data_IF_697775587301
#
_entry.id   IF_697775587301
#
_cell.length_a   1.000
_cell.length_b   1.000
_cell.length_c   1.000
_cell.angle_alpha   90.00
_cell.angle_beta   90.00
_cell.angle_gamma   90.00
#
_symmetry.space_group_name_H-M   'P 1'
#
loop_
_entity.id
_entity.type
_entity.pdbx_description
1 polymer ?
#
# COMPACT_ATOMS: atom_id res chain seq x y z
N UNK A 1 -20.36 -37.01 5.43
CA UNK A 1 -20.88 -36.49 4.22
C UNK A 1 -22.10 -35.51 5.17
N UNK A 2 -21.72 -34.05 5.62
CA UNK A 2 -23.05 -33.39 6.35
C UNK A 2 -23.03 -32.18 6.55
N UNK A 3 -22.69 -31.57 5.32
CA UNK A 3 -22.06 -29.87 5.10
C UNK A 3 -23.06 -29.52 3.87
N UNK A 4 -24.02 -29.98 3.58
CA UNK A 4 -24.66 -29.07 2.58
C UNK A 4 -26.00 -28.49 3.39
N UNK A 5 -26.75 -28.69 4.32
CA UNK A 5 -28.04 -28.53 5.22
C UNK A 5 -28.17 -26.89 5.51
N UNK A 6 -26.85 -26.45 5.95
CA UNK A 6 -27.03 -25.29 6.58
C UNK A 6 -27.17 -23.66 5.25
N UNK A 7 -27.02 -23.76 4.42
CA UNK A 7 -27.14 -22.43 3.76
C UNK A 7 -28.66 -22.88 3.04
N UNK A 8 -29.58 -23.58 3.80
CA UNK A 8 -31.00 -23.01 3.15
C UNK A 8 -32.11 -22.24 4.63
N UNK A 9 -31.56 -22.84 5.37
CA UNK A 9 -32.21 -22.52 7.04
C UNK A 9 -31.23 -21.10 7.30
N UNK A 10 -30.61 -20.73 6.80
CA UNK A 10 -29.76 -19.23 6.79
C UNK A 10 -31.34 -18.00 6.48
N UNK A 11 -31.61 -17.23 7.79
CA UNK A 11 -32.59 -16.02 7.14
C UNK A 11 -32.02 -15.59 6.17
N UNK A 12 -33.32 -15.00 5.04
CA UNK A 12 -32.79 -13.79 3.96
C UNK A 12 -32.65 -12.77 4.38
N UNK A 13 -33.42 -12.72 5.71
CA UNK A 13 -33.71 -11.07 6.05
C UNK A 13 -32.16 -10.57 6.83
N UNK A 14 -31.92 -9.45 6.87
CA UNK A 14 -30.54 -8.53 7.01
C UNK A 14 -30.47 -8.38 8.27
N UNK A 15 -31.08 -9.17 9.43
CA UNK A 15 -30.83 -8.86 10.92
C UNK A 15 -29.90 -8.87 11.50
N UNK A 16 -28.83 -9.27 10.89
CA UNK A 16 -27.15 -8.79 10.69
C UNK A 16 -26.48 -7.57 10.63
N UNK A 17 -27.47 -6.67 9.72
CA UNK A 17 -27.04 -5.59 9.29
C UNK A 17 -27.47 -4.68 9.78
N UNK A 18 -28.43 -4.35 11.12
CA UNK A 18 -28.45 -3.40 11.99
C UNK A 18 -27.61 -3.76 13.45
N UNK A 19 -27.22 -5.31 13.67
CA UNK A 19 -26.37 -5.76 14.76
C UNK A 19 -24.98 -5.34 14.46
N UNK A 20 -24.59 -5.34 12.99
CA UNK A 20 -23.27 -5.28 12.38
C UNK A 20 -23.15 -3.66 12.79
N UNK A 21 -24.00 -2.68 12.56
CA UNK A 21 -23.99 -1.74 12.58
C UNK A 21 -23.40 -0.77 14.50
N UNK A 22 -24.39 -1.24 15.24
CA UNK A 22 -24.20 -1.71 16.25
C UNK A 22 -22.91 -2.35 17.33
N UNK A 23 -22.67 -2.96 16.44
CA UNK A 23 -21.08 -3.69 17.47
C UNK A 23 -20.24 -3.09 17.33
N UNK A 24 -20.14 -2.26 15.61
CA UNK A 24 -19.26 -1.55 15.00
C UNK A 24 -19.15 -0.01 16.05
N UNK A 25 -19.89 0.20 16.37
CA UNK A 25 -19.72 1.16 17.72
C UNK A 25 -19.37 0.77 19.08
N UNK A 26 -19.50 -0.47 19.50
CA UNK A 26 -18.56 -0.76 20.19
C UNK A 26 -17.25 -1.28 20.73
N UNK A 27 -16.72 -1.77 19.20
CA UNK A 27 -15.62 -2.23 18.85
C UNK A 27 -15.06 -1.35 17.64
N UNK A 28 -15.17 -0.40 17.38
CA UNK A 28 -14.51 1.12 16.44
C UNK A 28 -13.50 1.00 16.94
N UNK A 29 -13.05 1.56 18.49
CA UNK A 29 -11.82 1.81 18.54
C UNK A 29 -10.80 1.01 18.72
N UNK A 30 -11.15 -0.38 19.22
CA UNK A 30 -10.19 -1.72 19.02
C UNK A 30 -10.39 -2.22 17.78
N UNK A 31 -10.89 -2.03 17.74
CA UNK A 31 -10.73 -2.32 15.34
C UNK A 31 -9.56 -1.38 14.86
N UNK A 32 -10.08 0.14 15.51
CA UNK A 32 -9.16 1.16 14.96
C UNK A 32 -7.48 1.01 15.56
N UNK A 33 -7.09 1.00 16.54
CA UNK A 33 -5.48 0.52 17.49
C UNK A 33 -5.02 -0.98 17.00
N UNK A 34 -6.05 -1.89 16.74
CA UNK A 34 -5.25 -3.40 16.17
C UNK A 34 -5.57 -3.58 14.75
N UNK A 35 -6.00 -2.54 13.89
CA UNK A 35 -6.20 -2.44 12.51
C UNK A 35 -6.61 -3.43 11.65
N UNK A 36 -7.56 -4.29 12.24
CA UNK A 36 -8.03 -5.49 12.12
C UNK A 36 -9.10 -5.44 11.21
N UNK A 37 -9.02 -5.72 9.91
CA UNK A 37 -9.81 -5.81 8.29
C UNK A 37 -9.91 -7.36 8.92
N UNK A 38 -11.30 -7.85 9.47
CA UNK A 38 -12.22 -8.88 9.47
C UNK A 38 -13.11 -8.87 8.51
N UNK A 39 -12.88 -9.90 7.21
CA UNK A 39 -14.39 -10.26 6.39
C UNK A 39 -15.05 -10.91 7.35
N UNK A 40 -17.11 -10.67 7.48
CA UNK A 40 -17.71 -11.06 8.15
C UNK A 40 -17.67 -12.70 7.89
N UNK A 41 -17.51 -13.21 6.26
CA UNK A 41 -17.60 -14.61 5.80
C UNK A 41 -16.46 -15.33 6.63
N UNK A 42 -15.91 -15.18 7.92
CA UNK A 42 -15.55 -15.97 8.87
C UNK A 42 -15.62 -15.61 10.06
N UNK A 43 -16.54 -16.48 10.74
CA UNK A 43 -17.16 -16.62 11.80
C UNK A 43 -16.36 -16.46 12.95
N UNK A 44 -15.41 -16.37 13.01
CA UNK A 44 -14.20 -15.82 13.40
C UNK A 44 -12.96 -16.42 13.54
N UNK A 45 -12.30 -15.35 12.52
CA UNK A 45 -10.57 -15.44 12.82
C UNK A 45 -10.40 -15.19 13.38
N UNK A 46 -8.95 -15.58 14.18
CA UNK A 46 -7.87 -15.11 15.04
C UNK A 46 -7.62 -13.85 14.85
N UNK A 47 -7.97 -13.22 15.50
CA UNK A 47 -7.33 -11.53 16.05
C UNK A 47 -5.70 -11.57 15.29
N UNK A 48 -5.82 -10.43 14.67
CA UNK A 48 -4.20 -10.28 13.97
C UNK A 48 -3.43 -10.06 15.57
N UNK A 49 -2.38 -10.98 15.79
CA UNK A 49 -1.06 -10.33 17.44
C UNK A 49 -0.38 -9.32 16.61
N UNK A 50 -0.20 -9.20 16.01
CA UNK A 50 0.69 -7.41 15.74
C UNK A 50 0.22 -7.44 14.35
N UNK A 51 0.46 -5.43 14.52
CA UNK A 51 0.26 -5.29 13.26
C UNK A 51 1.49 -4.74 12.68
N UNK A 52 1.37 -4.80 11.47
CA UNK A 52 2.21 -4.68 10.45
C UNK A 52 2.14 -3.41 9.89
N UNK A 53 3.49 -3.15 9.64
CA UNK A 53 3.86 -1.50 8.90
C UNK A 53 4.52 -1.42 8.01
N UNK A 54 4.64 -0.83 6.80
CA UNK A 54 6.03 -0.36 6.25
C UNK A 54 6.07 1.20 6.07
N UNK A 55 7.67 1.23 6.78
CA UNK A 55 8.31 2.20 6.79
C UNK A 55 9.39 2.44 6.10
N UNK A 56 9.03 3.89 5.33
CA UNK A 56 10.26 4.31 4.44
C UNK A 56 10.98 5.27 4.72
N UNK A 57 12.81 5.05 4.54
CA UNK A 57 13.62 5.52 5.26
C UNK A 57 15.05 6.18 3.69
N UNK A 58 14.38 7.43 3.67
CA UNK A 58 15.47 7.75 2.59
C UNK A 58 17.09 7.82 2.80
N UNK A 59 17.87 7.79 2.08
CA UNK A 59 19.40 7.63 2.31
C UNK A 59 19.46 9.16 1.03
N UNK A 60 20.10 10.05 1.89
CA UNK A 60 20.52 11.13 1.21
C UNK A 60 22.21 10.66 0.80
N UNK A 61 22.87 11.98 -0.50
CA UNK A 61 23.90 11.70 -0.30
C UNK A 61 25.21 11.94 0.52
N UNK A 62 24.61 12.87 1.51
CA UNK A 62 25.55 13.13 2.46
C UNK A 62 25.58 11.79 3.90
N UNK A 63 24.96 10.87 3.50
CA UNK A 63 24.67 9.66 4.31
C UNK A 63 23.70 9.93 5.32
N UNK A 64 23.26 10.99 5.60
CA UNK A 64 21.66 10.85 6.08
C UNK A 64 20.55 10.55 5.90
N UNK A 65 19.84 9.50 7.31
CA UNK A 65 18.95 8.98 6.72
C UNK A 65 17.92 9.56 7.52
N UNK A 66 16.41 9.74 6.75
CA UNK A 66 15.48 9.97 7.19
C UNK A 66 14.00 9.11 7.03
N UNK A 67 13.85 9.09 8.07
CA UNK A 67 12.14 7.98 8.21
C UNK A 67 11.25 9.01 7.42
N UNK A 68 10.31 8.79 6.51
CA UNK A 68 9.64 9.43 6.00
C UNK A 68 8.39 8.28 6.42
N UNK A 69 8.09 9.52 7.64
CA UNK A 69 6.27 9.04 8.01
C UNK A 69 5.47 9.72 6.49
N UNK A 70 4.86 8.58 6.12
CA UNK A 70 3.89 8.70 4.92
C UNK A 70 3.23 10.15 5.25
N UNK A 71 2.65 10.93 4.02
CA UNK A 71 2.13 11.75 4.32
C UNK A 71 0.59 10.85 3.96
N UNK A 72 0.31 9.74 4.43
CA UNK A 72 -1.26 9.00 4.46
C UNK A 72 -1.01 8.83 5.80
N UNK A 73 -1.18 9.70 6.90
CA UNK A 73 -1.32 9.27 8.07
C UNK A 73 -2.90 7.85 8.08
N UNK A 74 -1.53 6.92 8.60
CA UNK A 74 -2.01 5.14 8.69
C UNK A 74 -3.06 5.65 10.25
N UNK A 75 -2.77 6.84 10.79
CA UNK A 75 -3.30 7.57 12.42
C UNK A 75 -5.07 8.04 11.93
N UNK A 76 -6.19 7.27 11.16
CA UNK A 76 -7.34 7.42 10.57
C UNK A 76 -8.12 6.06 11.34
N UNK A 77 -9.06 6.10 12.06
CA UNK A 77 -9.83 5.38 12.61
C UNK A 77 -9.93 3.68 11.27
N UNK A 78 -9.13 2.83 12.01
CA UNK A 78 -9.46 1.77 11.19
C UNK A 78 -11.19 1.63 10.25
N UNK A 79 -11.15 1.63 8.80
CA UNK A 79 -11.58 1.73 8.21
C UNK A 79 -11.55 0.31 7.46
N UNK A 80 -13.30 -0.41 7.30
CA UNK A 80 -13.59 -1.82 7.12
C UNK A 80 -12.84 -1.89 5.32
N UNK A 81 -12.73 -0.95 4.73
CA UNK A 81 -12.11 -1.53 4.11
C UNK A 81 -10.13 -0.56 3.93
N UNK A 82 -8.94 -1.75 3.89
CA UNK A 82 -8.30 -1.27 3.36
C UNK A 82 -8.53 0.51 2.16
N UNK A 83 -7.68 1.42 2.47
CA UNK A 83 -7.13 2.28 1.47
C UNK A 83 -6.55 1.70 0.50
N UNK A 84 -6.32 1.81 -1.19
CA UNK A 84 -5.95 1.43 -2.01
C UNK A 84 -4.32 1.25 -1.90
N UNK A 85 -3.91 1.97 -0.72
CA UNK A 85 -2.45 2.49 -0.06
C UNK A 85 -2.20 1.38 0.85
N UNK A 86 -2.91 1.22 1.64
CA UNK A 86 -2.47 -0.02 2.53
C UNK A 86 -2.39 -1.09 2.21
N UNK A 87 -3.22 -1.83 1.49
CA UNK A 87 -3.39 -2.68 0.56
C UNK A 87 -2.05 -2.87 -0.72
N UNK A 88 -1.59 -2.52 -0.87
CA UNK A 88 -0.32 -1.68 -1.45
C UNK A 88 0.90 -2.05 -1.10
N UNK A 89 1.04 -1.25 0.36
CA UNK A 89 1.88 -1.21 1.32
C UNK A 89 2.02 -2.74 2.19
N UNK A 90 0.58 -3.45 2.19
CA UNK A 90 0.56 -4.74 2.29
C UNK A 90 1.32 -5.79 1.84
N UNK A 91 1.21 -5.93 0.54
CA UNK A 91 1.48 -6.57 -0.24
C UNK A 91 2.77 -6.33 -1.17
N UNK A 92 3.64 -5.21 -0.82
CA UNK A 92 5.08 -4.75 -0.86
C UNK A 92 5.64 -5.67 0.51
N UNK A 93 5.39 -5.67 1.66
CA UNK A 93 6.01 -6.66 2.80
C UNK A 93 5.84 -7.87 2.78
N UNK A 94 4.84 -8.80 1.82
CA UNK A 94 4.72 -9.93 1.32
C UNK A 94 4.72 -10.32 -0.02
N UNK A 95 6.62 -10.04 -0.79
CA UNK A 95 7.70 -10.16 -1.58
C UNK A 95 7.29 -9.51 -2.87
N UNK A 96 6.44 -8.79 -2.90
CA UNK A 96 6.18 -8.01 -4.35
C UNK A 96 7.62 -7.22 -4.34
N UNK A 97 8.47 -7.17 -4.82
CA UNK A 97 9.37 -6.39 -5.53
C UNK A 97 9.26 -5.50 -6.51
N UNK A 98 8.76 -5.87 -7.71
CA UNK A 98 8.12 -5.10 -8.56
C UNK A 98 7.45 -3.79 -8.01
N UNK A 99 6.61 -4.22 -7.08
CA UNK A 99 5.74 -2.47 -6.29
C UNK A 99 6.79 -2.01 -5.30
N UNK A 100 7.21 -2.79 -5.00
CA UNK A 100 8.01 -1.82 -3.89
C UNK A 100 9.41 -1.20 -4.66
N UNK A 101 9.68 -1.57 -5.78
CA UNK A 101 10.68 -0.49 -6.30
C UNK A 101 9.75 0.45 -7.12
N UNK A 102 8.74 0.18 -7.61
CA UNK A 102 7.72 1.40 -8.33
C UNK A 102 7.15 1.92 -7.22
N UNK A 103 7.02 1.96 -6.03
CA UNK A 103 6.94 2.69 -4.82
C UNK A 103 8.05 3.37 -4.80
N UNK A 104 9.50 2.56 -4.49
CA UNK A 104 10.68 3.73 -3.69
C UNK A 104 10.94 4.34 -4.90
N UNK A 105 10.98 4.66 -6.37
CA UNK A 105 10.83 5.61 -7.42
C UNK A 105 10.02 6.57 -7.51
N UNK A 106 8.95 6.32 -7.32
CA UNK A 106 7.60 7.49 -6.23
C UNK A 106 8.35 8.14 -5.24
N UNK A 107 8.87 7.76 -4.38
CA UNK A 107 9.37 8.25 -3.41
C UNK A 107 10.59 9.24 -3.50
N UNK A 108 11.79 8.53 -4.55
CA UNK A 108 12.29 9.69 -4.85
C UNK A 108 12.00 10.46 -4.82
N UNK A 109 10.96 10.64 -5.93
CA UNK A 109 10.86 12.00 -7.14
C UNK A 109 9.83 12.57 -5.93
N UNK A 110 9.06 12.33 -4.97
CA UNK A 110 8.48 13.06 -3.96
C UNK A 110 9.58 13.67 -3.03
N UNK A 111 10.25 12.80 -2.25
CA UNK A 111 11.20 13.44 -2.12
C UNK A 111 11.90 14.46 -2.68
N UNK A 112 12.53 14.57 -3.64
CA UNK A 112 13.21 15.50 -4.81
C UNK A 112 12.28 16.91 -4.95
N UNK A 113 10.36 16.35 -4.96
CA UNK A 113 9.64 17.70 -5.06
C UNK A 113 9.80 18.20 -3.97
N UNK A 114 9.58 18.03 -3.11
CA UNK A 114 9.42 18.21 -1.66
C UNK A 114 10.65 19.29 -0.72
N UNK A 115 12.11 18.43 -1.35
CA UNK A 115 13.25 19.15 -0.67
C UNK A 115 14.19 19.80 -1.71
N UNK A 116 14.03 19.21 -2.88
CA UNK A 116 15.06 19.81 -3.40
C UNK A 116 16.18 19.03 -4.01
N UNK A 117 16.58 17.58 -3.54
CA UNK A 117 17.55 17.14 -3.12
C UNK A 117 17.24 16.10 -3.76
N UNK A 118 18.46 15.22 -4.50
CA UNK A 118 17.50 13.72 -5.39
C UNK A 118 18.31 12.97 -4.51
N UNK A 119 17.53 11.59 -3.84
CA UNK A 119 17.98 11.04 -2.67
C UNK A 119 19.15 9.68 -3.19
N UNK A 120 19.82 8.87 -2.78
CA UNK A 120 20.71 8.14 -3.41
C UNK A 120 19.44 6.59 -3.74
N UNK A 121 19.18 6.46 -2.45
CA UNK A 121 18.47 5.26 -2.15
C UNK A 121 17.26 5.29 -0.98
N UNK A 122 16.07 4.60 -1.55
CA UNK A 122 15.09 4.19 -0.43
C UNK A 122 15.34 2.52 0.17
N UNK A 123 15.02 3.25 1.61
CA UNK A 123 15.12 1.31 2.40
C UNK A 123 13.46 1.05 2.82
N UNK A 124 13.21 0.37 2.30
CA UNK A 124 11.68 -0.44 3.01
C UNK A 124 12.29 -1.11 4.37
N UNK A 125 11.37 -0.89 5.35
CA UNK A 125 11.47 -1.23 6.54
C UNK A 125 10.11 -2.00 7.00
N UNK A 126 10.63 -3.09 7.34
CA UNK A 126 8.72 -4.08 7.99
C UNK A 126 9.34 -3.40 9.45
N UNK A 127 8.07 -3.13 9.96
CA UNK A 127 7.42 -2.94 11.57
C UNK A 127 6.63 -3.49 11.76
N UNK A 128 6.50 -3.69 13.13
CA UNK A 128 5.87 -4.54 13.66
C UNK A 128 5.56 -4.22 15.20
N UNK A 129 4.48 -4.13 15.50
CA UNK A 129 3.78 -3.94 16.89
C UNK A 129 2.93 -5.08 17.87
N UNK A 130 3.41 -4.99 18.17
CA UNK A 130 2.59 -6.61 19.09
C UNK A 130 1.25 -6.28 19.44
N UNK A 131 0.15 -6.55 19.38
CA UNK A 131 -1.14 -6.42 19.77
C UNK A 131 -1.29 -6.95 20.97
N UNK A 132 -1.92 -6.09 22.33
CA UNK A 132 -1.44 -6.89 23.44
C UNK A 132 -3.11 -7.52 23.31
N UNK A 133 -2.97 -8.75 24.33
CA UNK A 133 -4.52 -9.23 24.53
C UNK A 133 -5.36 -8.74 25.07
N UNK A 134 -7.21 -9.13 24.91
CA UNK A 134 -7.89 -8.53 25.26
C UNK A 134 -8.21 -8.01 27.03
N UNK A 135 -7.38 -9.42 27.85
CA UNK A 135 -7.45 -9.56 29.17
C UNK A 135 -6.42 -8.31 29.75
N UNK A 136 -5.20 -8.09 28.76
CA UNK A 136 -4.52 -7.37 29.47
C UNK A 136 -5.05 -5.20 28.79
N UNK A 137 -5.49 -5.36 27.43
CA UNK A 137 -6.73 -3.80 27.83
C UNK A 137 -7.58 -3.75 28.33
N UNK A 138 -8.33 -4.95 29.05
CA UNK A 138 -9.30 -4.97 29.80
C UNK A 138 -8.63 -4.63 31.26
N UNK A 139 -7.78 -4.78 31.94
CA UNK A 139 -6.60 -4.15 32.76
C UNK A 139 -6.31 -2.68 32.74
N UNK A 140 -5.97 -2.66 31.61
CA UNK A 140 -4.99 -1.55 31.94
C UNK A 140 -5.34 -0.27 31.23
N UNK A 141 -6.74 -0.13 30.49
CA UNK A 141 -7.47 0.81 29.33
C UNK A 141 -7.03 0.39 28.06
N UNK A 142 -7.32 1.46 27.04
CA UNK A 142 -7.55 1.82 26.46
C UNK A 142 -6.02 2.07 25.89
N UNK A 143 -5.04 1.03 25.28
CA UNK A 143 -3.60 1.34 24.64
C UNK A 143 -3.27 1.91 23.46
N UNK A 144 -2.49 3.18 23.95
CA UNK A 144 -1.46 3.62 22.75
C UNK A 144 -1.01 3.68 21.46
N UNK A 145 -0.78 3.47 20.45
CA UNK A 145 0.24 3.08 19.51
C UNK A 145 1.76 3.80 20.27
N UNK A 146 1.57 4.72 20.83
CA UNK A 146 2.75 5.13 21.05
C UNK A 146 3.49 4.62 22.16
N UNK A 147 2.55 3.87 23.26
CA UNK A 147 3.11 2.70 23.92
C UNK A 147 3.37 1.37 23.43
N UNK A 148 3.04 1.09 22.55
CA UNK A 148 3.64 -0.23 22.03
C UNK A 148 4.78 -0.16 21.61
N UNK A 149 5.92 -1.13 22.08
CA UNK A 149 7.10 -1.72 21.67
C UNK A 149 7.14 -1.65 19.95
N UNK A 150 7.84 -1.14 19.42
CA UNK A 150 8.13 -0.99 17.81
C UNK A 150 8.99 -2.01 17.47
N UNK A 151 8.86 -3.01 16.73
CA UNK A 151 10.11 -3.83 16.23
C UNK A 151 10.21 -3.58 15.44
N UNK A 152 11.73 -3.18 14.36
CA UNK A 152 11.91 -3.18 12.96
C UNK A 152 12.51 -3.97 12.26
N UNK A 153 12.06 -4.33 10.71
CA UNK A 153 13.59 -4.71 10.27
C UNK A 153 13.78 -4.66 8.30
N UNK A 154 14.82 -4.48 8.44
CA UNK A 154 14.99 -4.22 6.79
C UNK A 154 14.29 -5.05 5.81
N UNK A 155 13.51 -4.63 4.85
CA UNK A 155 12.69 -5.56 4.07
C UNK A 155 13.44 -5.89 2.40
N UNK A 156 13.66 -4.48 1.97
CA UNK A 156 14.74 -4.25 1.18
C UNK A 156 15.31 -3.08 0.50
N UNK A 157 15.94 -2.65 -0.34
CA UNK A 157 16.66 -1.40 -0.60
C UNK A 157 16.92 -1.06 -2.01
N UNK A 158 16.20 -0.06 -2.47
CA UNK A 158 16.12 0.18 -3.71
C UNK A 158 16.93 1.77 -4.13
N UNK A 159 17.90 1.52 -5.14
CA UNK A 159 18.84 2.93 -5.18
C UNK A 159 17.66 3.78 -6.43
N UNK A 160 18.07 4.69 -5.89
CA UNK A 160 17.32 6.38 -6.89
C UNK A 160 17.23 6.20 -8.29
N UNK A 161 16.99 5.95 -9.78
CA UNK A 161 17.45 5.95 -10.76
C UNK A 161 18.27 7.48 -11.26
N UNK A 162 19.04 7.10 -11.92
CA UNK A 162 19.68 8.08 -12.44
C UNK A 162 19.30 9.49 -12.89
N UNK A 163 19.32 10.58 -13.38
CA UNK A 163 18.69 11.83 -14.00
C UNK A 163 17.42 12.15 -13.56
N UNK A 164 17.13 11.94 -12.62
CA UNK A 164 16.13 13.34 -11.48
C UNK A 164 14.91 13.18 -12.00
N UNK A 165 13.95 14.01 -12.03
CA UNK A 165 12.53 14.36 -12.38
C UNK A 165 12.15 14.02 -13.82
N UNK A 166 11.76 12.75 -14.42
CA UNK A 166 11.44 12.73 -15.68
C UNK A 166 10.46 14.29 -16.35
N UNK A 167 10.70 14.29 -17.46
CA UNK A 167 10.20 14.81 -18.22
C UNK A 167 8.78 15.54 -18.20
N UNK A 168 7.82 14.97 -17.82
CA UNK A 168 6.25 15.40 -17.60
C UNK A 168 6.40 16.10 -16.39
N UNK A 169 6.68 15.24 -15.39
CA UNK A 169 6.99 15.60 -14.08
C UNK A 169 7.39 17.27 -13.82
N UNK A 170 8.38 17.26 -14.47
CA UNK A 170 9.35 18.99 -14.67
C UNK A 170 8.23 19.85 -15.22
N UNK A 171 7.42 19.31 -16.42
CA UNK A 171 6.65 20.47 -17.25
C UNK A 171 5.39 20.61 -15.98
N UNK A 172 5.00 19.33 -15.41
CA UNK A 172 4.16 19.70 -14.79
C UNK A 172 4.33 20.81 -13.20
N UNK A 173 5.27 20.62 -13.12
CA UNK A 173 5.63 21.75 -11.81
C UNK A 173 6.03 22.92 -11.92
N UNK A 174 6.68 23.24 -13.65
CA UNK A 174 7.12 24.62 -13.99
C UNK A 174 8.45 24.61 -13.53
N UNK A 175 9.60 23.12 -13.60
CA UNK A 175 10.66 23.19 -13.21
C UNK A 175 11.15 23.19 -14.83
N UNK A 176 12.55 23.72 -14.42
CA UNK A 176 13.77 23.84 -15.67
C UNK A 176 13.58 22.78 -16.20
N UNK A 177 13.52 22.37 -17.78
CA UNK A 177 13.40 21.31 -18.30
C UNK A 177 14.79 21.74 -19.67
N UNK A 178 15.65 20.72 -19.61
CA UNK A 178 16.80 20.64 -20.11
C UNK A 178 16.63 19.99 -21.88
N UNK A 179 18.00 20.29 -22.59
CA UNK A 179 18.03 19.39 -23.75
C UNK A 179 17.76 17.84 -23.85
N UNK A 180 18.54 17.83 -22.53
CA UNK A 180 18.50 16.10 -22.20
C UNK A 180 17.33 15.54 -21.88
N UNK A 181 16.66 16.06 -21.07
CA UNK A 181 14.91 15.77 -20.67
C UNK A 181 14.24 16.05 -21.82
N UNK A 182 14.48 16.88 -23.28
CA UNK A 182 13.64 16.44 -24.51
C UNK A 182 13.84 15.01 -24.99
N UNK A 183 15.45 14.84 -25.05
CA UNK A 183 15.76 13.52 -25.89
C UNK A 183 15.54 12.98 -25.01
N UNK A 184 15.73 12.12 -23.89
CA UNK A 184 14.42 11.36 -23.12
C UNK A 184 13.47 10.99 -22.98
N UNK A 185 12.56 12.18 -23.13
CA UNK A 185 11.24 11.99 -23.49
C UNK A 185 11.19 11.26 -24.64
N UNK A 186 11.51 12.09 -25.90
CA UNK A 186 11.54 11.36 -27.22
C UNK A 186 11.39 9.74 -27.76
N UNK A 187 12.44 9.47 -26.35
CA UNK A 187 13.43 8.32 -27.15
C UNK A 187 12.15 7.29 -26.22
N UNK A 188 11.21 7.57 -25.13
CA UNK A 188 10.21 7.21 -24.33
C UNK A 188 8.79 6.90 -24.81
N UNK A 189 8.85 8.33 -25.53
CA UNK A 189 7.31 8.27 -26.40
C UNK A 189 7.65 6.99 -28.06
N UNK A 190 8.74 7.23 -28.56
CA UNK A 190 8.79 6.47 -29.12
C UNK A 190 8.59 5.08 -28.87
N UNK A 191 9.13 4.76 -27.54
CA UNK A 191 8.98 3.46 -26.74
C UNK A 191 7.34 3.19 -26.94
N UNK A 192 6.68 3.95 -26.36
CA UNK A 192 5.32 3.94 -26.18
C UNK A 192 4.50 3.65 -27.12
N UNK A 193 4.93 4.49 -28.55
CA UNK A 193 3.93 4.05 -29.61
C UNK A 193 4.78 2.38 -30.28
N UNK A 194 5.38 2.45 -29.96
CA UNK A 194 6.00 0.90 -30.55
C UNK A 194 4.95 -0.65 -29.37
N UNK A 195 5.19 0.08 -28.43
CA UNK A 195 4.50 -0.90 -27.39
C UNK A 195 2.87 -0.62 -27.72
N UNK A 196 2.17 0.17 -27.68
CA UNK A 196 0.65 0.54 -28.26
C UNK A 196 0.72 0.17 -29.63
N UNK A 197 1.26 -0.10 -30.67
CA UNK A 197 1.25 -0.68 -31.66
C UNK A 197 1.45 -2.23 -31.95
N UNK A 198 2.01 -2.91 -30.96
CA UNK A 198 2.13 -4.05 -30.74
C UNK A 198 0.94 -4.26 -29.85
N UNK A 199 0.53 -3.97 -28.85
CA UNK A 199 -0.57 -4.24 -28.28
C UNK A 199 -2.34 -4.11 -28.99
N UNK A 200 -1.78 -3.69 -30.11
CA UNK A 200 -2.92 -3.43 -31.09
C UNK A 200 -2.84 -4.71 -32.24
N UNK A 201 -1.74 -4.61 -32.77
CA UNK A 201 -1.85 -6.28 -33.33
C UNK A 201 -2.05 -6.99 -32.74
N UNK A 202 -1.48 -7.31 -31.12
CA UNK A 202 -2.48 -8.33 -30.20
C UNK A 202 -3.75 -8.59 -30.07
N UNK A 203 -4.56 -7.30 -30.19
CA UNK A 203 -5.41 -7.58 -30.01
C UNK A 203 -6.11 -7.66 -31.11
N UNK A 204 -5.87 -6.84 -32.42
CA UNK A 204 -6.30 -7.23 -33.56
C UNK A 204 -6.43 -9.20 -33.75
N UNK A 205 -5.07 -9.60 -33.62
CA UNK A 205 -4.75 -11.13 -33.42
C UNK A 205 -5.95 -11.66 -33.16
N UNK A 206 -6.32 -11.63 -31.88
CA UNK A 206 -7.04 -11.77 -30.52
C UNK A 206 -8.12 -11.92 -31.04
N UNK A 207 -8.96 -11.06 -31.79
CA UNK A 207 -10.32 -11.05 -32.33
C UNK A 207 -10.57 -11.64 -33.71
N UNK A 208 -9.38 -12.17 -34.01
CA UNK A 208 -9.67 -13.68 -34.95
C UNK A 208 -9.77 -14.62 -34.68
N UNK A 209 -9.92 -15.01 -33.34
CA UNK A 209 -9.77 -16.06 -32.18
C UNK A 209 -11.20 -16.23 -31.82
N UNK A 210 -12.05 -14.98 -31.67
CA UNK A 210 -13.06 -15.24 -31.28
C UNK A 210 -14.59 -14.66 -32.32
N UNK A 211 -14.31 -14.37 -33.16
CA UNK A 211 -15.13 -14.19 -34.43
C UNK A 211 -16.41 -15.44 -34.53
N UNK A 212 -17.45 -14.76 -35.14
CA UNK A 212 -18.84 -15.74 -35.38
C UNK A 212 -18.28 -16.76 -35.73
N UNK A 213 -18.31 -18.54 -35.44
CA UNK A 213 -18.64 -19.23 -36.30
C UNK A 213 -20.10 -19.45 -37.30
#
# INVERSE_FOLDING_TARGET
HGGSMAMVAAPSYQVLGRWRLAMYGLFDEWITVTGTDQSWTMFAPSPAQVNLYLSEVVVQPDGQRFEVRGLVREQGPVRLRYDRVRRMKHAMLTKKRAQARAWAELQCREWALARGVWPVEIELHRRATAIPPPEEVAAKGPIYREQLKEVGSRVDRFPCPPGGLPYFMKERYGLPISDEDRAAAAVEAERQRREDERKRQAWEARRGIFGPG
#
